data_IF_425232659013
#
_entry.id   IF_425232659013
#
_cell.length_a   1.000
_cell.length_b   1.000
_cell.length_c   1.000
_cell.angle_alpha   90.00
_cell.angle_beta   90.00
_cell.angle_gamma   90.00
#
_symmetry.space_group_name_H-M   'P 1'
#
loop_
_entity.id
_entity.type
_entity.pdbx_description
1 polymer ?
#
# COMPACT_ATOMS: atom_id res chain seq x y z
N UNK A 1 8.79 -4.24 -5.26
CA UNK A 1 7.57 -3.93 -5.16
C UNK A 1 7.17 -2.72 -4.22
N UNK A 2 6.77 -3.17 -2.85
CA UNK A 2 6.77 -3.03 -1.73
C UNK A 2 8.08 -1.08 -1.52
N UNK A 3 8.93 -1.39 -1.65
CA UNK A 3 9.83 -0.48 -2.00
C UNK A 3 9.48 0.56 -2.43
N UNK A 4 9.48 0.50 -4.03
CA UNK A 4 8.94 1.34 -4.84
C UNK A 4 7.60 2.49 -4.39
N UNK A 5 6.86 1.22 -3.87
CA UNK A 5 5.34 2.24 -3.86
C UNK A 5 5.45 3.21 -2.30
N UNK A 6 6.19 2.62 -1.38
CA UNK A 6 6.91 3.42 -0.04
C UNK A 6 7.27 4.60 -0.21
N UNK A 7 8.23 4.66 -1.37
CA UNK A 7 8.80 5.36 -2.23
C UNK A 7 7.50 7.21 -2.70
N UNK A 8 7.11 6.25 -3.43
CA UNK A 8 6.09 6.86 -4.35
C UNK A 8 5.24 7.47 -3.45
N UNK A 9 4.69 7.13 -2.80
CA UNK A 9 3.46 7.40 -1.64
C UNK A 9 4.16 8.49 -0.87
N UNK A 10 5.09 8.28 -0.59
CA UNK A 10 5.99 9.45 0.43
C UNK A 10 5.99 10.34 0.03
N UNK A 11 6.40 10.61 -1.58
CA UNK A 11 6.86 11.53 -2.19
C UNK A 11 5.03 12.22 -2.98
N UNK A 12 4.35 11.47 -3.21
CA UNK A 12 3.11 12.05 -3.25
C UNK A 12 2.22 12.42 -2.58
N UNK A 13 2.78 12.09 -1.18
CA UNK A 13 2.09 13.79 0.15
C UNK A 13 3.14 14.10 0.19
N UNK A 14 4.43 14.36 -0.10
CA UNK A 14 5.73 15.63 -0.08
C UNK A 14 6.25 15.41 1.63
N UNK A 15 6.57 14.28 2.12
CA UNK A 15 6.96 13.85 3.14
C UNK A 15 8.35 13.47 2.61
N UNK A 16 9.31 14.13 3.38
CA UNK A 16 10.80 13.81 3.12
C UNK A 16 11.06 12.54 3.93
N UNK A 17 12.20 11.61 3.34
CA UNK A 17 12.60 10.23 4.44
C UNK A 17 12.74 10.53 5.96
N UNK A 18 13.53 11.88 6.54
CA UNK A 18 13.62 12.05 7.69
C UNK A 18 12.31 12.16 8.48
N UNK A 19 11.07 13.11 7.76
CA UNK A 19 9.87 13.70 8.52
C UNK A 19 9.40 11.56 8.45
N UNK A 20 9.33 10.93 7.87
CA UNK A 20 8.78 10.00 7.83
C UNK A 20 9.22 8.70 8.81
N UNK A 21 10.74 9.00 8.82
CA UNK A 21 11.29 7.97 9.86
C UNK A 21 11.11 8.71 11.14
N UNK A 22 11.10 9.95 11.80
CA UNK A 22 10.32 10.87 12.70
C UNK A 22 9.32 10.48 13.18
N UNK A 23 8.48 10.39 12.08
CA UNK A 23 6.69 9.69 12.29
C UNK A 23 6.51 8.71 12.66
N UNK A 24 7.90 7.60 12.27
CA UNK A 24 7.84 6.17 13.29
C UNK A 24 8.52 6.14 14.17
N UNK A 25 8.77 7.29 15.28
CA UNK A 25 9.81 7.31 16.20
C UNK A 25 11.23 6.87 16.70
N UNK A 26 11.61 7.19 14.98
CA UNK A 26 13.27 6.92 14.95
C UNK A 26 13.77 8.20 15.71
N UNK A 27 14.78 7.88 15.82
CA UNK A 27 16.13 9.49 16.22
C UNK A 27 16.02 10.11 14.62
N UNK A 28 15.94 11.09 14.69
CA UNK A 28 16.42 12.20 13.26
C UNK A 28 17.78 11.86 12.62
N UNK A 29 18.78 11.57 13.80
CA UNK A 29 19.92 11.18 13.07
C UNK A 29 20.24 9.73 12.00
N UNK A 30 19.16 9.03 12.45
CA UNK A 30 19.34 7.19 11.64
C UNK A 30 17.87 7.54 10.56
N UNK A 31 16.89 8.38 10.90
CA UNK A 31 15.38 8.13 10.53
C UNK A 31 15.69 8.54 9.07
N UNK A 32 16.30 8.82 8.32
CA UNK A 32 16.57 9.48 6.43
C UNK A 32 17.11 7.66 6.14
N UNK A 33 18.57 7.59 6.74
CA UNK A 33 18.89 6.19 6.04
C UNK A 33 17.97 4.93 6.78
N UNK A 34 16.98 4.94 7.79
CA UNK A 34 16.77 4.22 8.11
C UNK A 34 15.33 3.54 6.82
N UNK A 35 14.73 4.69 6.80
CA UNK A 35 13.66 5.21 5.52
C UNK A 35 14.25 4.91 3.91
N UNK A 36 15.55 5.02 3.94
CA UNK A 36 16.27 4.97 2.73
C UNK A 36 16.43 3.56 1.87
N UNK A 37 16.79 2.53 3.59
CA UNK A 37 16.92 1.14 3.21
C UNK A 37 16.02 0.55 2.99
N UNK A 38 14.73 1.09 3.04
CA UNK A 38 13.20 0.59 3.15
C UNK A 38 12.93 1.05 1.17
N UNK A 39 12.91 1.85 1.47
CA UNK A 39 12.74 2.85 -0.26
C UNK A 39 13.75 2.19 -1.15
N UNK A 40 15.03 1.40 -1.07
CA UNK A 40 15.85 1.03 -1.64
C UNK A 40 15.84 -0.64 -1.94
N UNK A 41 14.93 -1.09 -1.08
CA UNK A 41 14.85 -2.65 -0.80
C UNK A 41 15.96 -3.23 0.16
N UNK A 42 16.97 -2.38 -0.05
CA UNK A 42 18.23 -2.73 0.89
C UNK A 42 17.43 -3.52 2.10
N UNK A 43 17.08 -3.06 2.75
CA UNK A 43 15.94 -3.73 4.27
C UNK A 43 14.92 -4.12 3.96
N UNK A 44 14.00 -4.93 4.04
CA UNK A 44 12.75 -5.84 4.55
C UNK A 44 12.18 -4.72 5.90
N UNK A 45 11.34 -4.60 5.72
CA UNK A 45 10.90 -3.79 7.26
C UNK A 45 9.99 -4.94 7.65
N UNK A 46 9.98 -5.52 9.15
CA UNK A 46 8.91 -6.46 9.70
C UNK A 46 7.71 -6.35 9.36
N UNK A 47 6.82 -6.90 9.84
CA UNK A 47 5.06 -6.59 9.50
C UNK A 47 4.38 -5.43 10.46
N UNK A 48 5.32 -5.22 11.56
CA UNK A 48 5.18 -3.88 12.83
C UNK A 48 5.47 -2.73 11.75
N UNK A 49 6.43 -2.57 11.81
CA UNK A 49 7.23 -1.42 10.98
C UNK A 49 6.84 -0.93 9.57
N UNK A 50 6.02 -2.38 8.91
CA UNK A 50 5.66 -2.21 7.40
C UNK A 50 3.83 -1.08 8.20
N UNK A 51 3.46 -1.96 9.03
CA UNK A 51 1.88 -1.39 9.12
C UNK A 51 2.42 0.42 9.93
N UNK A 52 2.79 0.46 10.86
CA UNK A 52 3.56 2.15 11.37
C UNK A 52 4.00 2.52 10.08
N UNK A 53 4.40 2.37 9.12
CA UNK A 53 5.15 3.05 7.82
C UNK A 53 3.57 3.21 7.31
N UNK A 54 2.80 2.57 6.96
CA UNK A 54 1.45 2.39 5.92
C UNK A 54 0.37 3.57 7.29
N UNK A 55 0.58 3.42 8.22
CA UNK A 55 -0.47 4.70 9.20
C UNK A 55 0.17 5.61 8.51
N UNK A 56 1.67 6.10 8.70
CA UNK A 56 2.32 7.41 8.86
C UNK A 56 2.06 7.77 7.16
N UNK A 57 1.56 7.33 6.07
CA UNK A 57 1.80 7.44 4.54
C UNK A 57 0.09 7.80 4.26
N UNK A 58 -0.62 7.17 5.62
CA UNK A 58 -2.57 7.54 5.53
C UNK A 58 -3.14 6.51 4.17
N UNK A 59 -2.33 5.13 3.90
CA UNK A 59 -3.06 4.14 2.90
C UNK A 59 -3.00 3.04 4.03
N UNK A 60 -3.43 1.93 3.51
CA UNK A 60 -3.27 0.83 4.07
C UNK A 60 -1.87 -0.32 3.65
N UNK A 61 -1.42 -1.26 4.11
CA UNK A 61 -0.71 -1.74 3.88
C UNK A 61 -0.97 -3.03 3.04
N UNK A 62 -1.59 -3.38 2.71
CA UNK A 62 -2.68 -4.16 1.55
C UNK A 62 -2.39 -3.16 -0.08
N UNK A 63 -2.24 -1.81 0.11
CA UNK A 63 -2.05 -1.12 -1.08
C UNK A 63 -0.83 -0.81 -1.20
N UNK A 64 -0.01 -1.18 -0.53
CA UNK A 64 1.57 -0.84 -0.53
C UNK A 64 2.04 -1.94 -1.00
N UNK A 65 1.78 -3.80 -1.08
CA UNK A 65 1.95 -4.57 -0.85
C UNK A 65 1.32 -5.19 -2.73
N UNK A 66 0.17 -4.67 -2.42
CA UNK A 66 -1.10 -5.09 -3.97
C UNK A 66 -0.19 -5.27 -5.41
N UNK A 67 -0.18 -6.61 -5.92
CA UNK A 67 0.50 -6.92 -7.39
C UNK A 67 0.43 -6.12 -8.28
N UNK A 68 0.00 -4.99 -8.38
CA UNK A 68 -0.13 -3.83 -9.62
C UNK A 68 -0.89 -2.79 -8.95
N UNK A 69 -0.89 -1.53 -9.56
CA UNK A 69 -1.20 -0.23 -9.40
C UNK A 69 -2.00 0.02 -9.34
N UNK A 70 -3.39 -1.04 -9.83
CA UNK A 70 -4.35 -0.63 -10.19
C UNK A 70 -5.65 -1.24 -9.07
N UNK A 71 -4.79 -2.54 -8.98
CA UNK A 71 -5.35 -3.45 -7.52
C UNK A 71 -5.24 -2.46 -5.71
N UNK A 72 -3.93 -1.71 -5.82
CA UNK A 72 -3.90 -0.65 -4.83
C UNK A 72 -4.55 0.01 -4.55
N UNK A 73 -4.94 0.59 -6.15
CA UNK A 73 -5.89 1.87 -5.71
C UNK A 73 -7.51 1.52 -5.66
N UNK A 74 -7.55 0.11 -6.15
CA UNK A 74 -9.16 -0.43 -5.57
C UNK A 74 -9.45 -0.43 -4.07
N UNK A 75 -7.65 -1.33 -3.51
CA UNK A 75 -7.99 -1.33 -2.17
C UNK A 75 -8.19 0.09 -1.44
N UNK A 76 -7.69 1.17 -1.74
CA UNK A 76 -7.52 2.46 -0.98
C UNK A 76 -8.63 2.98 -1.33
N UNK A 77 -9.84 2.83 -2.73
CA UNK A 77 -10.85 3.18 -2.48
C UNK A 77 -11.99 2.63 -1.52
N UNK A 78 -11.94 1.49 -1.97
CA UNK A 78 -12.78 0.21 -1.11
C UNK A 78 -12.47 0.47 0.45
N UNK A 79 -11.44 1.16 1.01
CA UNK A 79 -11.27 1.24 2.29
C UNK A 79 -11.66 2.72 2.77
N UNK A 80 -12.10 3.70 1.60
CA UNK A 80 -12.53 4.66 1.87
C UNK A 80 -14.24 4.55 1.82
N UNK A 81 -14.69 3.70 1.75
CA UNK A 81 -16.03 3.47 1.53
C UNK A 81 -16.72 3.25 2.70
N UNK A 82 -18.27 3.34 3.74
CA UNK A 82 -18.70 2.70 4.62
C UNK A 82 -18.86 1.22 4.30
N UNK A 83 -18.99 0.36 5.81
CA UNK A 83 -19.07 -1.10 5.48
C UNK A 83 -20.19 -1.21 4.49
N UNK A 84 -21.57 -0.89 4.57
CA UNK A 84 -22.72 -1.24 3.68
C UNK A 84 -22.51 -1.14 2.51
N UNK A 85 -21.09 -0.44 1.92
CA UNK A 85 -21.08 0.10 0.42
C UNK A 85 -20.11 -0.83 0.47
N UNK A 86 -18.82 -1.25 0.78
CA UNK A 86 -18.24 -2.06 1.01
C UNK A 86 -18.60 -3.21 0.22
N UNK A 87 -19.89 -3.80 1.05
CA UNK A 87 -20.66 -5.17 0.69
C UNK A 87 -21.56 -4.68 -0.28
N UNK A 88 -21.91 -3.76 -0.88
CA UNK A 88 -22.79 -3.53 -2.08
C UNK A 88 -21.54 -3.85 -3.19
N UNK A 89 -20.57 -3.45 -3.19
CA UNK A 89 -19.26 -3.61 -4.38
C UNK A 89 -18.85 -4.90 -4.37
N UNK A 90 -18.61 -5.72 -3.43
CA UNK A 90 -18.26 -6.85 -3.55
C UNK A 90 -19.63 -8.00 -4.07
N UNK A 91 -20.55 -7.82 -3.69
CA UNK A 91 -21.95 -7.66 -4.51
C UNK A 91 -21.42 -8.05 -5.61
N UNK A 92 -21.12 -6.65 -6.51
CA UNK A 92 -21.35 -6.18 -7.84
C UNK A 92 -19.92 -6.95 -8.89
N UNK A 93 -18.97 -7.05 -8.03
CA UNK A 93 -17.38 -7.59 -8.39
C UNK A 93 -17.46 -9.45 -8.16
N UNK A 94 -18.92 -9.90 -7.55
CA UNK A 94 -18.66 -11.21 -7.38
C UNK A 94 -19.60 -11.44 -8.65
N UNK A 95 -20.61 -10.66 -8.91
CA UNK A 95 -21.36 -11.26 -10.31
C UNK A 95 -20.61 -10.18 -11.63
N UNK A 96 -19.77 -9.44 -11.59
CA UNK A 96 -19.06 -9.49 -12.94
C UNK A 96 -18.17 -10.75 -12.89
N UNK A 97 -17.50 -10.82 -11.85
CA UNK A 97 -16.52 -12.21 -12.06
C UNK A 97 -17.41 -13.55 -12.56
N UNK A 98 -18.53 -13.93 -11.89
CA UNK A 98 -18.91 -15.07 -12.51
C UNK A 98 -19.70 -14.11 -13.86
N UNK A 99 -20.30 -13.59 -14.84
CA UNK A 99 -20.14 -13.35 -15.90
C UNK A 99 -19.01 -13.33 -16.80
N UNK A 100 -18.20 -13.28 -16.60
CA UNK A 100 -16.67 -13.41 -16.91
C UNK A 100 -16.27 -14.61 -17.77
N UNK A 101 -16.42 -14.89 -18.97
CA UNK A 101 -16.24 -16.50 -19.48
C UNK A 101 -15.31 -17.06 -18.70
N UNK A 102 -15.04 -17.85 -18.30
CA UNK A 102 -13.86 -18.06 -17.78
C UNK A 102 -12.82 -18.23 -18.95
N UNK A 103 -11.37 -18.45 -18.53
CA UNK A 103 -10.13 -18.61 -19.34
C UNK A 103 -10.19 -19.90 -20.15
N UNK A 104 -10.93 -19.60 -21.40
CA UNK A 104 -10.75 -20.75 -22.24
C UNK A 104 -9.54 -19.63 -23.25
N UNK A 105 -8.33 -19.78 -23.27
CA UNK A 105 -7.54 -20.80 -24.01
C UNK A 105 -6.19 -20.70 -23.91
N UNK A 106 -5.78 -21.91 -23.14
CA UNK A 106 -4.17 -21.93 -23.33
C UNK A 106 -4.07 -21.92 -24.94
N UNK A 107 -3.00 -21.49 -25.26
CA UNK A 107 -1.98 -21.79 -26.59
C UNK A 107 -0.78 -21.34 -26.04
#
# INVERSE_FOLDING_TARGET
MFAARLKARRLAIGLVQQDLGVALGLESRIAQARISRYETGTHVPDLKTALDLADALGVSLSSLVAESDRLGQIIELVRQLPEGQQEELAKHLSALAASSPSKAEKE
#
